data_IF_644910214969
#
_entry.id   IF_644910214969
#
_cell.length_a   1.000
_cell.length_b   1.000
_cell.length_c   1.000
_cell.angle_alpha   90.00
_cell.angle_beta   90.00
_cell.angle_gamma   90.00
#
_symmetry.space_group_name_H-M   'P 1'
#
loop_
_entity.id
_entity.type
_entity.pdbx_description
1 polymer ?
#
# COMPACT_ATOMS: atom_id res chain seq x y z
N UNK A 1 12.84 -14.11 -32.60
CA UNK A 1 11.94 -13.36 -32.45
C UNK A 1 12.32 -12.36 -31.20
N UNK A 2 13.42 -11.56 -31.39
CA UNK A 2 13.34 -10.18 -29.92
C UNK A 2 12.47 -9.98 -28.97
N UNK A 3 11.72 -10.70 -28.20
CA UNK A 3 11.06 -10.46 -27.33
C UNK A 3 11.52 -9.28 -26.63
N UNK A 4 11.01 -8.00 -26.95
CA UNK A 4 11.37 -6.43 -26.13
C UNK A 4 10.61 -7.52 -24.32
N UNK A 5 11.48 -6.82 -23.45
CA UNK A 5 11.15 -6.69 -22.34
C UNK A 5 11.46 -5.34 -21.76
N UNK A 6 9.86 -5.47 -21.77
CA UNK A 6 9.27 -3.75 -21.51
C UNK A 6 9.72 -3.94 -19.63
N UNK A 7 10.18 -3.25 -19.30
CA UNK A 7 10.78 -3.17 -18.16
C UNK A 7 10.14 -1.91 -17.81
N UNK A 8 8.73 -2.56 -17.22
CA UNK A 8 7.92 -1.51 -16.52
C UNK A 8 8.63 -0.37 -15.87
N UNK A 9 9.34 0.49 -15.57
CA UNK A 9 9.40 1.21 -14.86
C UNK A 9 8.58 2.07 -14.19
N UNK A 10 8.03 1.93 -13.50
CA UNK A 10 6.57 2.38 -13.02
C UNK A 10 7.23 3.74 -12.07
N UNK A 11 7.23 4.90 -12.36
CA UNK A 11 7.02 6.21 -12.10
C UNK A 11 6.05 6.32 -11.54
N UNK A 12 5.94 6.65 -10.20
CA UNK A 12 4.37 7.04 -9.50
C UNK A 12 4.33 9.10 -9.30
N UNK A 13 3.39 8.73 -10.38
CA UNK A 13 2.20 10.21 -10.40
C UNK A 13 1.26 10.59 -9.66
N UNK A 14 1.48 12.01 -8.85
CA UNK A 14 0.52 12.11 -8.23
C UNK A 14 -0.31 13.49 -8.91
N UNK A 15 -2.08 13.69 -8.57
CA UNK A 15 -3.05 15.06 -8.88
C UNK A 15 -3.08 15.42 -7.55
N UNK A 16 -3.65 16.53 -7.43
CA UNK A 16 -4.35 16.98 -6.22
C UNK A 16 -5.63 17.59 -6.92
N UNK A 17 -7.11 18.08 -6.60
CA UNK A 17 -7.94 18.65 -7.22
C UNK A 17 -7.90 19.81 -6.84
N UNK A 18 -8.94 20.66 -7.22
CA UNK A 18 -9.05 21.99 -6.47
C UNK A 18 -9.50 22.07 -5.26
N UNK A 19 -10.10 20.46 -4.92
CA UNK A 19 -11.10 19.98 -4.01
C UNK A 19 -10.23 19.29 -2.57
N UNK A 20 -8.91 19.69 -2.84
CA UNK A 20 -8.09 18.90 -1.99
C UNK A 20 -7.60 17.15 -2.29
N UNK A 21 -8.72 16.34 -2.93
CA UNK A 21 -8.49 15.52 -3.49
C UNK A 21 -7.34 14.58 -4.13
N UNK A 22 -6.72 13.36 -3.67
CA UNK A 22 -5.44 12.92 -4.39
C UNK A 22 -6.02 11.83 -5.50
N UNK A 23 -4.85 11.97 -6.67
CA UNK A 23 -5.03 10.74 -7.70
C UNK A 23 -3.55 10.14 -7.65
N UNK A 24 -3.62 8.99 -8.05
CA UNK A 24 -2.14 8.67 -7.77
C UNK A 24 -2.07 7.73 -8.86
N UNK A 25 -0.83 7.36 -10.05
CA UNK A 25 -1.47 7.07 -11.20
C UNK A 25 0.43 6.17 -11.55
N UNK A 26 0.22 5.33 -12.20
CA UNK A 26 1.92 4.43 -12.54
C UNK A 26 2.25 5.24 -13.80
N UNK A 27 1.24 6.75 -14.63
CA UNK A 27 1.68 7.19 -15.88
C UNK A 27 1.34 8.73 -15.78
N UNK A 28 2.20 9.43 -15.89
CA UNK A 28 1.94 11.09 -16.40
C UNK A 28 0.37 11.54 -17.29
N UNK A 29 -0.39 11.06 -16.49
CA UNK A 29 -1.40 11.26 -17.30
C UNK A 29 -1.73 12.66 -18.26
N UNK A 30 -1.53 13.50 -17.42
CA UNK A 30 -1.57 15.25 -18.25
C UNK A 30 -0.44 15.66 -17.04
N UNK A 31 -0.36 16.98 -17.29
CA UNK A 31 0.44 18.36 -16.93
C UNK A 31 0.48 18.20 -15.22
N UNK A 32 -0.93 18.42 -15.11
CA UNK A 32 -1.31 18.66 -13.52
C UNK A 32 -0.84 16.94 -12.63
N UNK A 33 -0.71 16.03 -13.01
CA UNK A 33 0.14 14.37 -12.51
C UNK A 33 1.44 15.34 -12.35
N UNK A 34 2.17 15.69 -11.34
CA UNK A 34 3.33 15.38 -10.12
C UNK A 34 4.07 14.10 -10.47
N UNK A 35 5.40 13.71 -10.89
CA UNK A 35 6.13 12.60 -10.24
C UNK A 35 6.35 12.68 -8.63
N UNK A 36 5.63 11.56 -8.17
CA UNK A 36 5.42 11.62 -6.46
C UNK A 36 7.17 10.55 -6.42
N UNK A 37 7.57 9.48 -7.62
CA UNK A 37 8.23 8.58 -6.87
C UNK A 37 9.29 8.15 -8.48
N UNK A 38 10.52 8.06 -8.33
CA UNK A 38 10.88 7.52 -9.57
C UNK A 38 11.34 5.78 -9.47
N UNK A 39 11.36 4.97 -10.47
CA UNK A 39 11.30 3.82 -10.57
C UNK A 39 12.98 3.58 -10.47
N UNK A 40 13.67 4.38 -11.15
CA UNK A 40 15.20 4.05 -11.28
C UNK A 40 16.00 4.19 -10.13
N UNK A 41 15.51 5.43 -8.86
CA UNK A 41 16.60 5.56 -7.45
C UNK A 41 15.49 5.49 -6.30
N UNK A 42 14.28 5.13 -6.50
CA UNK A 42 13.50 5.10 -4.85
C UNK A 42 13.80 6.53 -4.28
N UNK A 43 13.94 7.63 -5.38
CA UNK A 43 13.99 8.73 -4.60
C UNK A 43 13.08 9.98 -5.56
N UNK A 44 12.61 10.71 -4.79
CA UNK A 44 11.56 11.91 -4.92
C UNK A 44 12.78 12.60 -6.24
N UNK A 45 12.02 13.08 -7.51
CA UNK A 45 12.77 14.29 -7.78
C UNK A 45 13.16 15.69 -7.55
N UNK A 46 14.08 15.94 -7.86
CA UNK A 46 14.71 17.26 -7.16
C UNK A 46 13.81 18.66 -7.25
N UNK A 47 13.12 18.58 -8.52
CA UNK A 47 11.97 19.52 -8.52
C UNK A 47 10.67 19.30 -7.50
N UNK A 48 10.63 18.49 -6.50
CA UNK A 48 9.73 18.64 -5.38
C UNK A 48 9.79 19.34 -4.36
N UNK A 49 10.74 20.37 -4.37
CA UNK A 49 11.94 20.75 -3.05
C UNK A 49 10.15 21.69 -2.34
N UNK A 50 9.63 22.52 -3.38
CA UNK A 50 8.39 23.06 -2.54
C UNK A 50 7.29 22.71 -2.43
N UNK A 51 6.69 21.58 -2.98
CA UNK A 51 5.77 20.43 -2.24
C UNK A 51 6.06 20.29 -0.85
N UNK A 52 4.92 19.96 0.21
CA UNK A 52 5.00 19.59 1.26
C UNK A 52 5.73 17.98 1.00
N UNK A 53 6.67 17.60 0.73
CA UNK A 53 7.20 16.78 -0.09
C UNK A 53 8.53 16.13 1.51
N UNK A 54 8.60 16.83 2.19
CA UNK A 54 9.30 16.40 3.40
C UNK A 54 8.88 15.24 3.84
N UNK A 55 7.41 14.79 3.65
CA UNK A 55 6.78 13.69 4.19
C UNK A 55 7.43 12.10 3.29
N UNK A 56 6.93 12.13 1.97
CA UNK A 56 7.84 11.49 1.00
C UNK A 56 8.86 11.40 0.84
N UNK A 57 9.89 11.81 0.77
CA UNK A 57 11.23 11.83 0.62
C UNK A 57 11.77 10.97 1.90
N UNK A 58 11.35 11.16 3.44
CA UNK A 58 11.74 10.67 4.17
C UNK A 58 11.21 9.18 4.64
N UNK A 59 10.41 8.75 3.36
CA UNK A 59 9.85 7.09 4.03
C UNK A 59 11.07 6.59 4.05
N UNK A 60 11.61 6.37 5.10
CA UNK A 60 12.52 5.49 5.45
C UNK A 60 12.15 4.03 5.28
N UNK A 61 12.49 3.27 4.53
CA UNK A 61 11.86 1.70 4.32
C UNK A 61 12.45 1.18 5.66
N UNK A 62 11.67 0.50 6.41
CA UNK A 62 12.24 0.04 7.45
C UNK A 62 12.57 -1.54 7.06
N UNK A 63 14.31 -1.32 7.10
CA UNK A 63 14.86 -2.76 6.99
C UNK A 63 14.72 -3.73 8.35
N UNK A 64 13.76 -4.32 8.39
CA UNK A 64 13.50 -5.36 9.32
C UNK A 64 13.71 -6.63 7.81
N UNK A 65 14.78 -6.98 8.10
CA UNK A 65 15.38 -8.10 6.97
C UNK A 65 14.97 -9.36 7.35
N UNK A 66 15.57 -9.76 8.48
CA UNK A 66 15.36 -10.88 9.22
C UNK A 66 13.66 -11.61 9.49
N UNK A 67 12.69 -10.89 9.67
CA UNK A 67 11.69 -10.66 10.10
C UNK A 67 10.79 -10.50 8.98
N UNK A 68 11.25 -9.89 7.78
CA UNK A 68 10.80 -9.79 6.05
C UNK A 68 10.96 -11.39 4.93
N UNK A 69 12.78 -12.26 5.36
CA UNK A 69 12.10 -13.28 5.38
C UNK A 69 11.79 -14.59 6.16
N UNK A 70 11.36 -14.28 7.16
CA UNK A 70 10.66 -15.03 8.34
C UNK A 70 9.59 -15.28 7.84
N UNK A 71 8.75 -14.54 7.40
CA UNK A 71 7.83 -14.07 6.98
C UNK A 71 7.04 -14.19 5.59
N UNK A 72 8.17 -14.01 4.73
CA UNK A 72 8.38 -14.23 2.86
C UNK A 72 7.35 -15.51 2.30
N UNK A 73 7.51 -16.82 3.02
CA UNK A 73 7.10 -17.66 2.35
C UNK A 73 5.67 -17.53 2.52
N UNK A 74 4.95 -17.49 3.47
CA UNK A 74 3.70 -16.83 3.88
C UNK A 74 2.99 -16.06 3.37
N UNK A 75 3.97 -15.08 2.94
CA UNK A 75 3.37 -13.71 2.05
C UNK A 75 3.12 -14.29 0.78
N UNK A 76 3.97 -14.93 -0.16
CA UNK A 76 4.30 -15.39 -1.35
C UNK A 76 2.99 -16.25 -1.37
N UNK A 77 2.74 -16.76 -0.69
CA UNK A 77 1.43 -18.36 -0.47
C UNK A 77 0.56 -17.07 -0.41
N UNK A 78 -0.13 -16.29 0.68
CA UNK A 78 -1.36 -15.99 0.37
C UNK A 78 -1.05 -14.82 -0.73
N UNK A 79 -0.11 -14.25 -1.22
CA UNK A 79 -0.67 -13.25 -2.36
C UNK A 79 -0.99 -14.09 -3.62
N UNK A 80 -0.02 -15.40 -3.95
CA UNK A 80 -0.78 -16.52 -5.06
C UNK A 80 -1.97 -16.91 -4.99
N UNK A 81 -2.38 -17.47 -3.87
CA UNK A 81 -3.48 -17.28 -3.61
C UNK A 81 -5.05 -16.57 -3.53
N UNK A 82 -4.47 -15.57 -3.42
CA UNK A 82 -5.45 -14.35 -4.23
C UNK A 82 -5.56 -13.27 -5.13
N UNK A 83 -4.34 -13.98 -5.99
CA UNK A 83 -3.86 -13.44 -7.23
C UNK A 83 -3.58 -11.91 -6.99
N UNK A 84 -2.75 -11.64 -5.91
CA UNK A 84 -2.03 -10.15 -6.00
C UNK A 84 -0.26 -10.62 -6.16
N UNK A 85 0.11 -9.45 -6.27
CA UNK A 85 1.29 -9.10 -5.92
C UNK A 85 2.35 -9.44 -5.02
N UNK A 86 3.13 -10.47 -4.75
CA UNK A 86 3.69 -10.64 -3.51
C UNK A 86 4.31 -9.35 -3.09
N UNK A 87 4.94 -8.38 -3.76
CA UNK A 87 5.19 -6.92 -3.94
C UNK A 87 4.61 -5.80 -2.61
N UNK A 88 3.36 -6.14 -3.52
CA UNK A 88 2.16 -5.59 -3.10
C UNK A 88 1.82 -5.47 -1.50
N UNK A 89 2.06 -7.04 -1.34
CA UNK A 89 1.59 -7.57 0.17
C UNK A 89 2.60 -6.75 0.68
N UNK A 90 3.90 -7.19 0.75
CA UNK A 90 5.16 -6.62 1.59
C UNK A 90 4.83 -5.00 1.64
N UNK A 91 4.48 -4.30 1.09
CA UNK A 91 4.69 -3.44 1.23
C UNK A 91 3.50 -3.08 2.14
N UNK A 92 2.45 -3.30 2.16
CA UNK A 92 1.08 -3.55 2.81
C UNK A 92 1.54 -3.65 4.13
N UNK A 93 2.47 -4.78 4.53
CA UNK A 93 2.73 -5.06 6.07
C UNK A 93 3.73 -4.40 6.39
N UNK A 94 4.76 -3.73 5.84
CA UNK A 94 5.47 -2.95 6.16
C UNK A 94 4.93 -1.59 6.31
N UNK A 95 4.04 -1.03 5.73
CA UNK A 95 3.37 0.16 6.19
C UNK A 95 2.41 0.26 7.51
N UNK A 96 1.82 -1.38 7.46
CA UNK A 96 0.91 -1.92 8.78
C UNK A 96 1.86 -2.09 10.17
N UNK A 97 3.14 -2.79 9.78
CA UNK A 97 3.51 -3.25 11.04
C UNK A 97 4.99 -3.16 11.57
N UNK A 98 5.40 -2.63 10.30
CA UNK A 98 7.02 -3.29 10.08
C UNK A 98 7.12 -4.51 10.55
N UNK A 99 6.39 -5.37 10.31
CA UNK A 99 6.80 -6.93 10.64
C UNK A 99 6.49 -7.16 11.80
N UNK A 100 5.57 -6.54 13.20
CA UNK A 100 5.91 -6.77 13.90
C UNK A 100 4.21 -7.67 14.22
N UNK A 101 4.51 -8.56 14.79
CA UNK A 101 3.33 -9.72 14.89
C UNK A 101 2.65 -9.43 15.71
N UNK A 102 3.03 -8.46 17.27
CA UNK A 102 2.24 -8.52 17.53
C UNK A 102 1.68 -6.90 17.80
N UNK A 103 1.68 -6.27 16.77
CA UNK A 103 1.56 -4.64 16.51
C UNK A 103 0.02 -4.41 16.79
N UNK A 104 -0.41 -3.72 18.09
CA UNK A 104 -1.59 -3.43 18.42
C UNK A 104 -1.90 -1.62 18.01
N UNK A 105 -2.29 -1.09 17.07
CA UNK A 105 -2.76 0.34 16.87
C UNK A 105 -3.53 1.29 18.22
N UNK A 106 -3.67 2.28 18.46
CA UNK A 106 -4.37 3.04 19.23
C UNK A 106 -5.43 2.81 18.71
N UNK A 107 -6.27 2.29 17.90
CA UNK A 107 -7.68 2.57 17.21
C UNK A 107 -8.23 0.93 17.63
N UNK A 108 -6.91 -0.39 18.29
CA UNK A 108 -7.54 -1.44 18.32
C UNK A 108 -7.06 -2.32 16.84
N UNK A 109 -6.07 -1.94 15.65
CA UNK A 109 -6.11 -2.73 14.74
C UNK A 109 -4.61 -3.69 15.25
N UNK A 110 -5.16 -4.93 14.91
CA UNK A 110 -4.36 -6.41 15.22
C UNK A 110 -3.11 -6.78 14.35
N UNK A 111 -1.96 -7.47 14.43
CA UNK A 111 -0.65 -8.31 13.85
C UNK A 111 -0.67 -7.79 12.50
N UNK A 112 0.36 -8.56 11.82
CA UNK A 112 1.25 -7.82 10.48
C UNK A 112 0.28 -7.49 9.60
N UNK A 113 -0.84 -7.42 9.55
CA UNK A 113 -1.64 -6.52 8.62
C UNK A 113 -3.05 -5.82 9.21
N UNK A 114 -2.90 -5.62 10.56
CA UNK A 114 -2.88 -4.77 11.35
C UNK A 114 -4.77 -4.10 10.89
N UNK A 115 -5.70 -5.68 11.40
CA UNK A 115 -6.79 -5.81 10.88
C UNK A 115 -7.57 -5.20 12.28
N UNK A 116 -8.70 -4.16 11.83
CA UNK A 116 -9.61 -4.32 12.82
C UNK A 116 -10.09 -5.38 13.45
N UNK A 117 -10.84 -5.43 15.19
CA UNK A 117 -11.35 -6.81 14.99
C UNK A 117 -13.06 -7.33 14.62
N UNK A 118 -13.47 -6.52 13.67
CA UNK A 118 -14.60 -6.64 13.24
C UNK A 118 -13.95 -7.20 11.72
N UNK A 119 -13.29 -6.35 11.18
CA UNK A 119 -12.22 -6.82 10.01
C UNK A 119 -12.04 -8.38 10.09
N UNK A 120 -11.30 -8.46 11.10
CA UNK A 120 -10.50 -10.11 11.46
C UNK A 120 -12.04 -10.91 11.64
N UNK A 121 -12.92 -10.63 12.24
CA UNK A 121 -14.16 -11.18 12.38
C UNK A 121 -14.86 -11.81 10.85
N UNK A 122 -15.07 -10.78 10.18
CA UNK A 122 -15.46 -10.74 8.80
C UNK A 122 -14.57 -11.96 7.96
N UNK A 123 -13.27 -12.13 8.03
CA UNK A 123 -12.25 -13.00 7.01
C UNK A 123 -11.64 -14.43 7.93
N UNK A 124 -12.63 -14.31 9.15
CA UNK A 124 -12.17 -15.54 9.93
C UNK A 124 -11.56 -15.91 10.56
N UNK A 125 -10.41 -14.68 10.88
CA UNK A 125 -9.03 -14.85 11.80
C UNK A 125 -9.54 -15.36 12.97
N UNK A 126 -9.47 -16.16 14.24
CA UNK A 126 -9.34 -16.81 15.33
C UNK A 126 -8.48 -15.71 16.19
N UNK A 127 -7.23 -15.96 15.45
CA UNK A 127 -6.29 -14.99 16.00
C UNK A 127 -4.92 -14.04 15.72
N UNK A 128 -5.45 -12.88 15.77
CA UNK A 128 -4.86 -12.18 14.55
C UNK A 128 -2.97 -11.68 14.58
N UNK A 129 -2.54 -12.03 16.44
CA UNK A 129 -1.41 -12.57 16.11
C UNK A 129 -0.81 -13.61 15.57
N UNK A 130 -1.39 -14.50 15.35
CA UNK A 130 -1.28 -15.59 14.06
C UNK A 130 -0.46 -14.97 13.06
N UNK A 131 0.55 -15.02 12.53
CA UNK A 131 1.34 -14.25 11.28
C UNK A 131 0.16 -14.99 9.84
N UNK A 132 0.04 -16.66 9.91
CA UNK A 132 -1.14 -16.95 9.11
C UNK A 132 -2.41 -16.80 8.64
N UNK A 133 -2.72 -16.44 9.79
CA UNK A 133 -4.27 -15.90 9.94
C UNK A 133 -4.32 -14.13 9.22
N UNK A 134 -3.57 -13.36 9.92
CA UNK A 134 -3.47 -11.98 9.71
C UNK A 134 -2.83 -11.78 8.47
N UNK A 135 -1.92 -12.41 7.47
CA UNK A 135 -1.39 -11.89 6.08
C UNK A 135 -2.20 -12.58 5.51
N UNK A 136 -2.81 -13.95 5.38
CA UNK A 136 -4.47 -14.56 4.46
C UNK A 136 -5.39 -13.90 4.50
N UNK A 137 -6.08 -13.60 5.98
CA UNK A 137 -7.18 -12.18 5.93
C UNK A 137 -6.64 -11.14 5.35
N UNK A 138 -5.83 -10.78 5.87
CA UNK A 138 -5.16 -9.01 5.29
C UNK A 138 -5.28 -8.94 3.50
N UNK A 139 -4.76 -10.61 3.21
CA UNK A 139 -4.13 -10.63 1.53
C UNK A 139 -6.10 -10.48 0.96
N UNK A 140 -6.92 -11.65 1.52
CA UNK A 140 -8.37 -11.75 0.97
C UNK A 140 -8.88 -10.12 0.96
N UNK A 141 -9.04 -9.46 1.83
CA UNK A 141 -9.58 -8.34 2.02
C UNK A 141 -8.70 -7.12 1.20
N UNK A 142 -7.55 -7.14 1.30
CA UNK A 142 -6.94 -6.87 -0.09
C UNK A 142 -7.75 -6.91 -1.46
N UNK A 143 -8.07 -7.91 -1.42
CA UNK A 143 -8.22 -8.61 -3.05
C UNK A 143 -9.80 -8.35 -3.63
N UNK A 144 -10.16 -8.28 -2.10
CA UNK A 144 -12.26 -7.73 -2.04
C UNK A 144 -11.88 -6.08 -2.33
N UNK A 145 -10.98 -5.31 -1.96
CA UNK A 145 -11.24 -3.76 -2.12
C UNK A 145 -10.61 -3.61 -3.08
N UNK A 146 -9.78 -4.26 -3.71
CA UNK A 146 -9.40 -4.32 -5.10
C UNK A 146 -10.12 -4.72 -6.36
N UNK A 147 -11.22 -5.72 -6.33
CA UNK A 147 -12.36 -6.12 -7.12
C UNK A 147 -13.66 -5.14 -6.23
N UNK A 148 -13.92 -4.51 -5.95
CA UNK A 148 -14.89 -3.16 -5.43
C UNK A 148 -14.39 -1.72 -6.10
N UNK A 149 -12.92 -1.61 -5.74
CA UNK A 149 -12.75 -0.30 -6.33
C UNK A 149 -12.04 0.07 -7.36
N UNK A 150 -11.29 -1.34 -8.47
CA UNK A 150 -10.56 -1.28 -9.32
C UNK A 150 -9.50 -0.37 -9.73
N UNK A 151 -8.89 0.09 -8.27
CA UNK A 151 -8.00 0.95 -8.70
C UNK A 151 -7.43 0.74 -7.06
N UNK A 152 -5.82 0.37 -7.08
CA UNK A 152 -4.93 -0.07 -6.28
C UNK A 152 -4.96 1.27 -5.31
N UNK A 153 -5.26 2.72 -5.10
CA UNK A 153 -4.68 3.72 -4.29
C UNK A 153 -6.05 3.91 -3.56
N UNK A 154 -7.10 3.32 -4.32
CA UNK A 154 -8.63 3.66 -3.74
C UNK A 154 -8.75 2.03 -2.55
N UNK A 155 -8.99 1.00 -3.30
CA UNK A 155 -8.34 0.03 -2.23
C UNK A 155 -7.44 0.13 -1.25
N UNK A 156 -6.01 1.02 -0.88
CA UNK A 156 -5.15 1.28 -0.06
C UNK A 156 -6.10 2.32 0.69
N UNK A 157 -6.60 3.25 0.29
CA UNK A 157 -7.94 4.35 1.21
C UNK A 157 -8.64 3.40 1.98
N UNK A 158 -9.24 2.90 1.28
CA UNK A 158 -10.33 2.04 2.10
C UNK A 158 -9.86 0.61 2.99
N UNK A 159 -8.68 0.36 2.52
CA UNK A 159 -8.04 -0.50 4.02
C UNK A 159 -7.68 0.40 4.90
N UNK A 160 -7.61 1.28 4.64
CA UNK A 160 -7.32 2.07 6.08
C UNK A 160 -7.82 3.07 6.71
N UNK A 161 -9.04 3.44 5.88
CA UNK A 161 -9.94 4.46 6.17
C UNK A 161 -11.89 3.70 6.45
N UNK A 162 -11.85 2.54 6.36
CA UNK A 162 -12.77 1.68 5.59
C UNK A 162 -13.54 2.06 4.37
N UNK A 163 -13.97 1.44 4.06
CA UNK A 163 -14.63 1.22 2.69
C UNK A 163 -16.11 2.10 2.59
N UNK A 164 -16.25 2.48 3.63
CA UNK A 164 -17.40 3.39 3.55
C UNK A 164 -17.13 5.04 3.42
N UNK A 165 -15.79 5.15 3.70
CA UNK A 165 -15.34 6.59 3.62
C UNK A 165 -14.99 6.57 2.13
N UNK A 166 -14.01 5.87 1.46
CA UNK A 166 -13.74 5.71 -0.17
C UNK A 166 -15.38 6.07 -0.72
N UNK A 167 -16.76 5.39 -0.49
CA UNK A 167 -17.80 5.66 -1.01
C UNK A 167 -18.49 6.51 -0.57
N UNK A 168 -18.44 7.28 0.74
CA UNK A 168 -18.93 8.79 1.04
C UNK A 168 -18.46 10.04 0.11
N UNK A 169 -16.60 9.78 -0.07
CA UNK A 169 -16.35 10.47 -1.25
C UNK A 169 -16.05 10.30 -2.10
N UNK A 170 -17.60 9.64 -3.28
CA UNK A 170 -17.43 9.58 -4.40
C UNK A 170 -16.44 8.60 -5.04
N UNK A 171 -15.67 7.58 -4.44
CA UNK A 171 -14.71 6.66 -4.75
C UNK A 171 -13.75 7.68 -5.13
N UNK A 172 -13.38 8.44 -3.99
CA UNK A 172 -12.17 9.13 -4.17
C UNK A 172 -11.32 9.12 -3.01
N UNK A 173 -10.22 9.30 -2.58
CA UNK A 173 -9.14 8.77 -1.62
C UNK A 173 -9.82 10.17 -0.70
N UNK A 174 -10.25 9.72 0.75
CA UNK A 174 -11.17 11.04 1.74
C UNK A 174 -9.94 11.98 1.84
N UNK A 175 -10.20 13.04 2.14
CA UNK A 175 -9.13 13.78 2.82
C UNK A 175 -8.69 14.11 4.03
N UNK A 176 -8.34 13.19 4.19
CA UNK A 176 -7.81 12.22 5.79
C UNK A 176 -6.34 12.20 5.43
N UNK A 177 -5.91 13.38 6.15
CA UNK A 177 -4.10 13.77 6.21
C UNK A 177 -3.41 12.27 6.44
N UNK A 178 -3.94 10.94 7.15
CA UNK A 178 -3.66 9.71 7.27
C UNK A 178 -3.33 8.85 6.74
N UNK A 179 -4.62 9.00 5.85
CA UNK A 179 -4.92 8.28 4.71
C UNK A 179 -4.50 8.39 3.26
N UNK A 180 -4.09 9.86 3.23
CA UNK A 180 -3.72 10.12 2.10
C UNK A 180 -2.18 9.94 2.08
N UNK A 181 -1.29 10.07 3.24
CA UNK A 181 -0.16 9.75 4.24
C UNK A 181 -0.03 8.07 3.66
N UNK A 182 -1.16 7.01 4.35
CA UNK A 182 -0.81 5.77 3.98
C UNK A 182 -0.85 5.02 2.85
N UNK A 183 -1.92 5.58 1.72
CA UNK A 183 -1.81 5.24 0.57
C UNK A 183 -0.68 5.65 -0.26
N UNK A 184 0.01 6.62 -0.21
CA UNK A 184 1.49 7.16 -0.49
C UNK A 184 2.50 6.13 0.14
N UNK A 185 2.47 6.06 1.47
CA UNK A 185 3.55 5.28 1.97
C UNK A 185 3.94 3.80 1.45
N UNK A 186 2.77 2.99 0.83
CA UNK A 186 2.25 2.06 0.55
C UNK A 186 2.98 1.34 -1.06
N UNK A 187 2.17 2.95 -1.59
CA UNK A 187 2.56 3.11 -2.61
C UNK A 187 4.55 2.94 -3.19
N UNK A 188 4.85 3.75 -1.84
CA UNK A 188 6.57 4.12 -2.67
C UNK A 188 7.10 2.76 -2.41
N UNK A 189 6.58 1.83 -1.06
CA UNK A 189 7.41 0.75 -0.26
C UNK A 189 6.88 -0.72 -1.54
N UNK A 190 5.37 -0.37 -2.21
CA UNK A 190 5.54 -1.34 -3.37
C UNK A 190 6.20 -1.21 -4.62
N UNK A 191 6.61 -0.57 -5.00
CA UNK A 191 7.88 0.32 -5.92
C UNK A 191 9.50 -0.47 -5.47
N UNK A 192 9.76 0.16 -3.94
CA UNK A 192 10.89 -0.48 -3.79
C UNK A 192 10.63 -2.08 -4.09
N UNK A 193 9.83 -2.88 -2.94
CA UNK A 193 9.69 -4.29 -3.19
C UNK A 193 9.74 -4.87 -4.84
N UNK A 194 8.83 -3.96 -5.68
CA UNK A 194 9.24 -4.27 -7.44
C UNK A 194 10.32 -4.87 -7.39
N UNK A 195 11.41 -3.72 -7.28
CA UNK A 195 13.25 -3.67 -7.64
C UNK A 195 13.82 -4.47 -6.60
N UNK A 196 13.12 -5.74 -5.60
CA UNK A 196 14.63 -5.56 -4.33
C UNK A 196 13.54 -6.37 -3.62
N UNK A 197 12.60 -7.47 -4.56
CA UNK A 197 12.30 -8.72 -3.82
C UNK A 197 12.80 -9.78 -4.41
#
# INVERSE_FOLDING_TARGET
MSGLVFTANADIYMYTDKSGNKFFSERKENKNYKLLLRSDSNRAPPSFKNWKAKSYTNIAIPRNTTLQRKYHPIIVNAANKHQLDPAFLHAVITAESAYQRKAISSAGAQGLMQLMPETAKRFGVNDPFDPTQSIFAGALYLKTLLKEFRSKDLALAAYNAGEGAVRRYKRQIPPYPETQQYVSKVLTFYQYYKHNL
#
